data_IF_728664895459
#
_entry.id   IF_728664895459
#
_cell.length_a   1.000
_cell.length_b   1.000
_cell.length_c   1.000
_cell.angle_alpha   90.00
_cell.angle_beta   90.00
_cell.angle_gamma   90.00
#
_symmetry.space_group_name_H-M   'P 1'
#
loop_
_entity.id
_entity.type
_entity.pdbx_description
1 polymer ?
#
# COMPACT_ATOMS: atom_id res chain seq x y z
N UNK A 1 -29.47 32.43 12.88
CA UNK A 1 -30.37 33.44 12.62
C UNK A 1 -31.03 33.66 11.03
N UNK A 2 -32.05 33.30 10.70
CA UNK A 2 -33.03 33.29 9.78
C UNK A 2 -33.30 34.78 9.66
N UNK A 3 -32.83 35.33 7.87
CA UNK A 3 -33.39 36.25 7.67
C UNK A 3 -34.22 36.52 6.13
N UNK A 4 -35.93 36.68 6.72
CA UNK A 4 -36.21 36.38 5.72
C UNK A 4 -36.72 37.72 4.84
N UNK A 5 -36.28 37.24 3.11
CA UNK A 5 -36.41 38.47 2.42
C UNK A 5 -37.47 38.09 1.86
N UNK A 6 -38.66 39.48 1.86
CA UNK A 6 -39.67 39.37 0.86
C UNK A 6 -39.29 39.89 -0.46
N UNK A 7 -39.56 39.55 -0.79
CA UNK A 7 -40.27 40.29 -2.62
C UNK A 7 -41.17 39.63 -3.29
N UNK A 8 -41.83 40.61 -3.73
CA UNK A 8 -43.40 40.95 -4.39
C UNK A 8 -44.23 39.80 -4.74
N UNK A 9 -43.89 38.53 -4.96
CA UNK A 9 -44.80 37.11 -4.99
C UNK A 9 -44.38 36.10 -4.63
N UNK A 10 -42.87 35.45 -3.41
CA UNK A 10 -42.61 34.99 -3.11
C UNK A 10 -41.89 34.72 -1.22
N UNK A 11 -42.03 34.24 -0.85
CA UNK A 11 -41.38 33.95 0.87
C UNK A 11 -40.35 33.21 0.36
N UNK A 12 -39.11 33.98 0.61
CA UNK A 12 -37.78 33.02 0.91
C UNK A 12 -37.43 33.08 2.13
N UNK A 13 -37.10 31.45 2.84
CA UNK A 13 -36.44 31.83 4.17
C UNK A 13 -35.55 31.36 3.81
N UNK A 14 -34.16 31.92 4.19
CA UNK A 14 -32.73 32.05 4.02
C UNK A 14 -32.30 31.36 5.25
N UNK A 15 -32.12 29.79 4.88
CA UNK A 15 -31.33 29.36 6.25
C UNK A 15 -30.34 29.71 5.98
N UNK A 16 -29.18 30.13 6.63
CA UNK A 16 -27.66 29.93 6.38
C UNK A 16 -27.69 28.26 7.29
N UNK A 17 -27.11 27.82 6.14
CA UNK A 17 -26.57 26.34 6.86
C UNK A 17 -25.03 27.06 6.83
N UNK A 18 -24.49 26.72 7.86
CA UNK A 18 -23.05 26.71 8.49
C UNK A 18 -22.49 25.12 8.21
N UNK A 19 -21.17 25.02 7.60
CA UNK A 19 -20.59 23.69 7.71
C UNK A 19 -19.63 23.36 8.58
N UNK A 20 -19.15 22.58 9.31
CA UNK A 20 -18.78 22.90 10.71
C UNK A 20 -17.54 23.77 10.60
N UNK A 21 -16.95 23.94 9.73
CA UNK A 21 -15.85 25.32 9.08
C UNK A 21 -16.85 26.69 9.27
N UNK A 22 -17.64 26.99 9.51
CA UNK A 22 -18.13 28.07 9.74
C UNK A 22 -18.59 28.56 7.99
N UNK A 23 -18.19 28.27 7.15
CA UNK A 23 -18.69 28.50 6.14
C UNK A 23 -20.34 28.75 5.67
N UNK A 24 -20.69 29.68 4.77
CA UNK A 24 -21.89 29.60 4.51
C UNK A 24 -22.14 29.00 3.19
N UNK A 25 -22.53 27.41 3.34
CA UNK A 25 -23.16 26.86 2.32
C UNK A 25 -24.75 27.83 1.12
N UNK A 26 -24.47 28.23 0.33
CA UNK A 26 -25.56 28.66 -0.18
C UNK A 26 -26.71 28.05 -0.61
N UNK A 27 -27.49 27.30 -0.28
CA UNK A 27 -28.75 26.89 0.07
C UNK A 27 -29.46 27.83 -1.14
N UNK A 28 -29.98 27.50 -2.33
CA UNK A 28 -31.41 28.38 -2.69
C UNK A 28 -32.59 27.24 -2.89
N UNK A 29 -33.29 27.58 -1.73
CA UNK A 29 -34.59 26.87 -1.92
C UNK A 29 -35.66 27.39 -2.96
N UNK A 30 -36.06 26.82 -4.09
CA UNK A 30 -36.79 27.43 -5.22
C UNK A 30 -38.39 25.91 -4.80
N UNK A 31 -38.99 26.46 -5.46
CA UNK A 31 -40.30 25.51 -5.37
C UNK A 31 -40.02 24.22 -5.55
N UNK A 32 -40.03 23.69 -4.45
CA UNK A 32 -39.84 22.29 -4.42
C UNK A 32 -38.94 21.39 -4.25
N UNK A 33 -38.00 21.94 -4.08
CA UNK A 33 -36.63 21.09 -4.16
C UNK A 33 -35.14 22.09 -3.32
N UNK A 34 -34.73 21.41 -2.93
CA UNK A 34 -33.39 22.54 -2.48
C UNK A 34 -31.82 21.86 -3.39
N UNK A 35 -31.47 22.83 -4.04
CA UNK A 35 -30.84 23.17 -4.85
C UNK A 35 -29.00 23.30 -4.04
N UNK A 36 -28.85 22.16 -3.85
CA UNK A 36 -27.48 22.65 -3.13
C UNK A 36 -26.44 22.27 -4.27
N UNK A 37 -25.72 23.97 -4.41
CA UNK A 37 -24.38 24.36 -4.99
C UNK A 37 -23.53 24.06 -4.42
N UNK A 38 -22.75 22.86 -5.22
CA UNK A 38 -21.38 22.60 -4.65
C UNK A 38 -20.58 23.42 -5.22
N UNK A 39 -19.52 23.82 -4.00
CA UNK A 39 -18.20 25.11 -5.11
C UNK A 39 -18.07 24.96 -6.42
N UNK A 40 -18.08 25.71 -7.03
CA UNK A 40 -17.52 25.61 -8.56
C UNK A 40 -16.49 24.73 -8.98
N UNK A 41 -15.28 24.96 -8.10
CA UNK A 41 -14.29 23.27 -8.32
C UNK A 41 -14.84 21.90 -8.79
N UNK A 42 -16.32 21.82 -7.80
CA UNK A 42 -16.26 20.66 -7.67
C UNK A 42 -17.47 19.78 -9.20
N UNK A 43 -17.65 20.89 -9.92
CA UNK A 43 -17.65 20.85 -11.34
C UNK A 43 -16.97 21.09 -12.40
N UNK A 44 -16.87 20.20 -13.49
CA UNK A 44 -16.51 20.69 -14.64
C UNK A 44 -16.96 21.56 -14.98
N UNK A 45 -15.89 22.09 -16.80
CA UNK A 45 -16.38 22.87 -17.56
C UNK A 45 -17.71 23.28 -17.82
N UNK A 46 -18.32 22.29 -17.74
CA UNK A 46 -19.56 21.79 -18.12
C UNK A 46 -20.92 22.24 -17.26
N UNK A 47 -20.49 22.07 -15.90
CA UNK A 47 -21.27 22.49 -14.95
C UNK A 47 -21.50 20.90 -14.33
N UNK A 48 -20.84 19.95 -14.98
CA UNK A 48 -20.96 18.39 -14.25
C UNK A 48 -20.63 18.08 -12.96
N UNK A 49 -20.94 17.50 -11.70
CA UNK A 49 -20.31 17.50 -10.99
C UNK A 49 -19.30 16.38 -11.02
N UNK A 50 -17.88 16.59 -10.41
CA UNK A 50 -16.95 15.66 -10.67
C UNK A 50 -17.11 14.77 -9.61
N UNK A 51 -17.49 13.49 -10.27
CA UNK A 51 -17.68 12.52 -9.21
C UNK A 51 -17.04 11.35 -9.65
N UNK A 52 -16.50 10.53 -8.97
CA UNK A 52 -15.37 9.16 -8.93
C UNK A 52 -15.15 8.23 -7.99
N UNK A 53 -15.23 6.94 -8.74
CA UNK A 53 -14.99 5.83 -8.20
C UNK A 53 -13.85 5.69 -7.42
N UNK A 54 -13.41 5.45 -6.00
CA UNK A 54 -12.67 4.60 -5.48
C UNK A 54 -12.50 3.45 -6.32
N UNK A 55 -10.73 3.29 -6.08
CA UNK A 55 -9.96 1.77 -6.30
C UNK A 55 -9.17 1.71 -5.11
N UNK A 56 -9.33 -0.12 -4.86
CA UNK A 56 -9.15 -0.56 -3.93
C UNK A 56 -7.44 -0.95 -4.56
N UNK A 57 -6.54 -0.16 -3.91
CA UNK A 57 -5.03 -0.94 -4.29
C UNK A 57 -4.56 -1.83 -2.95
N UNK A 58 -5.30 -2.04 -2.05
CA UNK A 58 -4.79 -3.19 -0.97
C UNK A 58 -6.03 -3.43 0.02
N UNK A 59 -6.17 -4.34 0.39
CA UNK A 59 -6.78 -4.61 2.10
C UNK A 59 -6.07 -6.46 2.61
N UNK A 60 -6.04 -5.73 3.36
CA UNK A 60 -5.39 -7.22 4.09
C UNK A 60 -6.66 -7.03 5.68
N UNK A 61 -6.45 -8.21 5.91
CA UNK A 61 -7.27 -8.83 7.31
C UNK A 61 -6.50 -10.00 7.85
N UNK A 62 -6.79 -10.62 8.60
CA UNK A 62 -6.05 -11.71 9.03
C UNK A 62 -6.82 -12.57 10.21
N UNK A 63 -7.90 -12.99 9.67
CA UNK A 63 -9.38 -13.80 9.84
C UNK A 63 -8.52 -14.92 10.21
N UNK A 64 -7.88 -15.68 9.33
CA UNK A 64 -7.30 -16.99 9.43
C UNK A 64 -6.36 -16.99 9.79
N UNK A 65 -5.39 -16.18 9.65
CA UNK A 65 -3.56 -16.34 9.88
C UNK A 65 -2.66 -14.68 9.49
N UNK A 66 -1.84 -14.72 9.41
CA UNK A 66 -0.64 -13.94 8.54
C UNK A 66 -0.70 -14.29 7.12
N UNK A 67 -1.30 -13.35 6.31
CA UNK A 67 -2.23 -13.42 4.98
C UNK A 67 -0.52 -13.24 4.08
N UNK A 68 0.43 -13.49 4.54
CA UNK A 68 1.84 -12.95 3.75
C UNK A 68 1.73 -12.06 2.64
N UNK A 69 1.09 -11.10 3.36
CA UNK A 69 1.17 -9.32 2.44
C UNK A 69 2.10 -8.16 3.90
N UNK A 70 2.58 -8.68 4.43
CA UNK A 70 3.25 -8.02 5.53
C UNK A 70 4.80 -8.98 5.76
N UNK A 71 5.83 -8.06 6.07
CA UNK A 71 7.18 -8.77 6.03
C UNK A 71 7.10 -8.33 7.61
N UNK A 72 8.11 -8.86 8.39
CA UNK A 72 7.97 -9.08 10.34
C UNK A 72 9.43 -8.78 10.25
N UNK A 73 9.84 -7.79 11.09
CA UNK A 73 11.82 -7.84 11.82
C UNK A 73 11.28 -7.87 13.38
N UNK A 74 11.58 -8.79 13.81
CA UNK A 74 11.47 -9.00 15.52
C UNK A 74 12.82 -8.32 16.23
N UNK A 75 13.67 -7.71 17.45
CA UNK A 75 14.77 -7.78 18.11
C UNK A 75 14.13 -7.65 19.53
N UNK A 76 15.62 -8.44 20.41
CA UNK A 76 15.17 -8.56 21.68
C UNK A 76 14.22 -8.74 22.59
N UNK A 77 13.85 -10.05 21.87
CA UNK A 77 12.18 -10.22 22.74
C UNK A 77 11.24 -9.85 22.34
N UNK A 78 10.54 -8.99 21.49
CA UNK A 78 10.17 -9.14 20.30
C UNK A 78 9.29 -10.22 19.90
N UNK A 79 7.88 -10.51 19.83
CA UNK A 79 7.08 -11.50 18.95
C UNK A 79 6.16 -11.46 18.03
N UNK A 80 5.66 -11.85 17.14
CA UNK A 80 4.56 -11.49 16.55
C UNK A 80 3.67 -12.76 16.43
N UNK A 81 2.33 -12.91 16.45
CA UNK A 81 1.58 -13.95 16.66
C UNK A 81 0.49 -13.60 16.60
N UNK A 82 -0.20 -14.92 15.53
CA UNK A 82 -1.84 -14.32 15.09
C UNK A 82 -2.33 -14.88 16.31
N UNK A 83 -3.46 -14.18 16.11
CA UNK A 83 -4.64 -14.57 17.43
C UNK A 83 -5.98 -15.11 16.38
N UNK A 84 -6.38 -16.31 16.86
CA UNK A 84 -7.46 -16.70 16.29
C UNK A 84 -8.78 -16.29 16.59
N UNK A 85 -8.87 -16.18 17.68
CA UNK A 85 -10.26 -15.43 18.40
C UNK A 85 -10.80 -13.75 17.83
N UNK A 86 -9.76 -13.36 17.72
CA UNK A 86 -9.90 -11.76 17.53
C UNK A 86 -9.54 -11.48 15.69
N UNK A 87 -8.80 -12.68 15.53
CA UNK A 87 -8.53 -12.62 14.00
C UNK A 87 -7.58 -11.04 13.88
N UNK A 88 -6.55 -10.87 14.77
CA UNK A 88 -5.55 -10.25 14.44
C UNK A 88 -4.47 -10.49 14.68
N UNK A 89 -3.21 -9.96 14.35
CA UNK A 89 -1.77 -9.90 14.73
C UNK A 89 -1.47 -9.36 16.12
N UNK A 90 -0.94 -9.42 17.61
CA UNK A 90 -0.32 -9.17 18.37
C UNK A 90 1.28 -8.84 17.94
N UNK A 91 1.67 -7.92 18.14
CA UNK A 91 2.64 -7.52 18.35
C UNK A 91 3.20 -7.19 19.58
N UNK A 92 4.06 -7.87 20.09
CA UNK A 92 4.28 -8.64 21.35
C UNK A 92 5.78 -8.00 22.02
N UNK A 93 6.08 -6.81 22.63
CA UNK A 93 7.68 -6.79 23.08
C UNK A 93 7.56 -7.27 24.64
N UNK A 94 8.68 -7.56 25.09
CA UNK A 94 9.10 -7.96 26.48
C UNK A 94 9.50 -6.51 27.62
N UNK A 95 10.33 -6.54 28.51
CA UNK A 95 10.38 -5.38 29.20
C UNK A 95 11.88 -4.91 29.06
N UNK A 96 12.44 -5.33 28.18
CA UNK A 96 13.92 -5.13 27.71
C UNK A 96 14.07 -4.11 26.79
N UNK A 97 14.72 -2.88 27.04
CA UNK A 97 15.11 -2.29 26.43
C UNK A 97 15.61 -2.26 24.88
N UNK A 98 14.76 -2.15 23.52
CA UNK A 98 15.11 -2.87 22.70
C UNK A 98 14.22 -3.92 22.02
N UNK A 99 13.58 -4.17 22.96
CA UNK A 99 12.37 -5.36 22.30
C UNK A 99 11.84 -4.92 21.73
N UNK A 100 11.63 -5.04 20.03
CA UNK A 100 10.65 -4.70 19.19
C UNK A 100 10.03 -5.26 18.20
N UNK A 101 9.16 -4.66 17.48
CA UNK A 101 8.21 -5.93 16.17
C UNK A 101 8.01 -4.83 15.51
N UNK A 102 8.26 -4.84 14.21
CA UNK A 102 7.98 -3.85 13.41
C UNK A 102 7.57 -4.85 11.99
N UNK A 103 6.20 -4.48 11.38
CA UNK A 103 5.42 -4.92 10.69
C UNK A 103 5.30 -4.35 9.53
N UNK A 104 5.49 -4.36 8.23
CA UNK A 104 5.46 -3.22 6.91
C UNK A 104 5.39 -4.54 5.65
N UNK A 105 3.98 -3.41 4.96
CA UNK A 105 3.90 -4.60 4.15
C UNK A 105 4.92 -4.96 2.66
N UNK A 106 4.43 -6.15 2.06
CA UNK A 106 5.56 -6.26 1.28
C UNK A 106 5.75 -5.38 -0.27
N UNK A 107 4.49 -5.23 -0.60
CA UNK A 107 4.27 -3.98 -1.50
C UNK A 107 4.32 -2.46 -0.60
N UNK A 108 4.32 -1.49 -1.68
CA UNK A 108 4.33 -0.24 -1.77
C UNK A 108 3.17 0.18 -2.58
N UNK A 109 2.43 1.15 -2.48
CA UNK A 109 1.54 1.68 -2.54
C UNK A 109 1.80 2.76 -3.85
N UNK A 110 1.40 2.63 -5.10
CA UNK A 110 1.51 3.85 -5.92
C UNK A 110 0.90 4.84 -5.74
N UNK A 111 1.21 5.75 -5.34
CA UNK A 111 0.54 7.64 -5.87
C UNK A 111 0.05 7.99 -7.63
N UNK A 112 -1.14 8.59 -7.61
CA UNK A 112 -1.06 9.03 -9.31
C UNK A 112 -1.04 10.02 -9.07
N UNK A 113 -0.73 11.38 -9.08
CA UNK A 113 -1.03 12.66 -9.70
C UNK A 113 -2.55 13.05 -9.77
N UNK A 114 -2.63 13.94 -9.28
CA UNK A 114 -4.06 14.30 -9.32
C UNK A 114 -5.64 13.15 -9.04
N UNK A 115 -4.89 12.90 -8.15
CA UNK A 115 -5.97 11.77 -7.19
C UNK A 115 -5.00 12.08 -5.57
N UNK A 116 -6.31 11.54 -4.94
CA UNK A 116 -5.59 10.92 -3.38
C UNK A 116 -5.65 10.11 -3.21
N UNK A 117 -4.90 9.29 -1.63
CA UNK A 117 -4.86 8.47 -1.44
C UNK A 117 -5.79 8.22 -0.25
N UNK A 118 -6.50 7.57 0.41
CA UNK A 118 -7.32 7.38 1.25
C UNK A 118 -6.60 6.06 2.04
N UNK A 119 -6.01 5.95 3.10
CA UNK A 119 -5.24 4.81 3.79
C UNK A 119 -6.37 4.45 5.47
N UNK A 120 -6.71 3.49 5.57
CA UNK A 120 -6.89 3.49 6.88
C UNK A 120 -6.57 1.99 7.67
N UNK A 121 -5.83 2.20 8.90
CA UNK A 121 -5.61 1.36 9.75
C UNK A 121 -6.25 0.66 11.18
N UNK A 122 -7.10 -0.19 11.02
CA UNK A 122 -7.05 -0.37 12.62
C UNK A 122 -6.07 -1.46 13.63
N UNK A 123 -6.05 -0.48 14.67
CA UNK A 123 -5.42 -1.07 15.83
C UNK A 123 -5.74 -0.95 17.04
N UNK A 124 -5.29 -1.39 18.16
CA UNK A 124 -5.26 -1.27 19.59
C UNK A 124 -4.00 -0.86 20.29
N UNK A 125 -3.68 0.31 20.69
CA UNK A 125 -2.53 0.54 21.26
C UNK A 125 -2.73 -0.30 22.49
N UNK A 126 -1.15 -0.46 23.00
CA UNK A 126 -0.94 -1.10 24.58
C UNK A 126 -1.42 0.42 25.27
N UNK A 127 -1.46 0.26 26.36
CA UNK A 127 -1.37 1.03 27.70
C UNK A 127 -0.15 1.73 27.72
N UNK A 128 -0.07 2.93 27.04
CA UNK A 128 1.01 3.95 27.49
C UNK A 128 1.80 3.98 28.70
N UNK A 129 3.13 3.80 28.53
CA UNK A 129 4.29 3.61 29.63
C UNK A 129 5.32 3.86 29.39
N UNK A 130 6.49 4.85 30.17
CA UNK A 130 7.63 5.12 29.77
C UNK A 130 8.54 4.38 28.72
N UNK A 131 9.46 4.84 28.00
CA UNK A 131 9.86 3.86 27.11
C UNK A 131 9.26 3.29 26.12
N UNK A 132 8.09 2.96 25.50
CA UNK A 132 6.88 2.52 25.41
C UNK A 132 7.11 3.64 24.01
N UNK A 133 6.75 3.20 22.27
CA UNK A 133 6.70 3.44 21.56
C UNK A 133 6.03 2.83 20.49
N UNK A 134 4.94 2.91 20.02
CA UNK A 134 4.08 2.33 18.81
C UNK A 134 3.70 3.67 17.84
N UNK A 135 3.89 3.16 16.93
CA UNK A 135 4.08 3.39 15.71
C UNK A 135 2.89 3.27 14.50
N UNK A 136 1.76 3.61 13.85
CA UNK A 136 0.74 3.34 13.21
C UNK A 136 0.30 3.89 11.54
N UNK A 137 0.95 3.50 10.40
CA UNK A 137 0.00 4.56 9.33
C UNK A 137 0.56 3.96 8.36
N UNK A 138 0.85 4.71 7.00
CA UNK A 138 1.63 4.69 5.79
C UNK A 138 2.92 5.45 5.50
N UNK A 139 4.25 4.50 6.12
CA UNK A 139 5.17 4.99 6.07
C UNK A 139 6.27 4.23 6.52
N UNK A 140 7.54 4.50 6.05
CA UNK A 140 8.93 3.91 6.07
C UNK A 140 9.45 4.27 6.72
N UNK A 141 10.83 4.47 6.33
CA UNK A 141 12.36 4.76 7.76
C UNK A 141 12.53 6.35 7.02
N UNK A 142 12.35 6.12 5.82
CA UNK A 142 12.69 8.08 4.73
C UNK A 142 11.39 9.03 5.40
N UNK A 143 10.06 8.62 5.38
CA UNK A 143 9.06 9.52 4.51
C UNK A 143 7.88 8.48 5.14
N UNK A 144 6.89 9.64 5.15
CA UNK A 144 4.95 8.57 5.78
C UNK A 144 4.43 10.14 6.63
N UNK A 145 2.97 9.21 6.75
CA UNK A 145 2.23 10.01 7.87
C UNK A 145 1.77 8.82 9.07
N UNK A 146 1.87 8.48 10.09
CA UNK A 146 1.88 8.35 11.14
C UNK A 146 1.06 8.52 12.62
N UNK A 147 0.26 8.00 12.88
CA UNK A 147 0.21 8.29 14.13
C UNK A 147 0.92 7.91 15.40
N UNK A 148 1.11 8.50 16.39
CA UNK A 148 2.17 7.79 17.71
C UNK A 148 1.66 7.55 18.70
N UNK A 149 1.74 6.73 19.69
CA UNK A 149 1.66 6.50 21.26
C UNK A 149 3.29 6.40 21.64
N UNK A 150 3.79 7.84 22.05
CA UNK A 150 5.45 7.83 22.93
C UNK A 150 5.20 8.01 24.42
N UNK A 151 5.26 6.94 24.66
CA UNK A 151 5.01 7.16 26.53
C UNK A 151 3.89 7.00 26.76
N UNK A 152 3.07 8.05 27.23
CA UNK A 152 1.69 8.48 26.97
C UNK A 152 1.20 9.26 26.09
N UNK A 153 1.98 10.41 25.66
CA UNK A 153 1.75 11.11 24.88
C UNK A 153 1.44 10.64 23.06
N UNK A 154 0.01 10.54 23.28
CA UNK A 154 -0.44 10.70 22.03
C UNK A 154 -0.55 11.80 20.49
N UNK A 155 0.45 11.51 19.34
CA UNK A 155 0.59 12.56 18.49
C UNK A 155 0.05 11.99 17.35
N UNK A 156 0.38 12.93 16.01
CA UNK A 156 0.54 12.66 14.53
C UNK A 156 1.65 13.24 14.29
N UNK A 157 2.39 12.49 13.50
CA UNK A 157 3.81 12.24 12.99
C UNK A 157 3.80 12.51 11.26
N UNK A 158 4.24 13.83 10.55
CA UNK A 158 4.73 13.67 9.43
C UNK A 158 6.29 13.48 9.19
N UNK A 159 6.95 12.36 8.48
CA UNK A 159 8.49 12.17 8.80
C UNK A 159 8.80 12.56 7.23
N UNK A 160 9.76 13.43 7.14
CA UNK A 160 10.21 13.56 5.58
C UNK A 160 11.64 13.44 5.35
N UNK A 161 12.33 12.90 4.29
CA UNK A 161 13.53 12.61 4.38
C UNK A 161 14.42 13.68 2.92
N UNK A 162 13.54 14.82 2.72
CA UNK A 162 13.73 15.78 2.02
C UNK A 162 14.95 16.88 1.93
N UNK A 163 15.71 16.73 3.32
CA UNK A 163 16.80 17.06 3.43
C UNK A 163 17.60 16.22 3.82
N UNK A 164 18.03 14.63 2.87
CA UNK A 164 18.54 14.15 2.56
C UNK A 164 18.30 12.98 3.96
N UNK A 165 18.21 13.61 5.39
CA UNK A 165 17.93 12.42 6.32
C UNK A 165 16.95 12.74 6.75
N UNK A 166 16.18 11.84 7.50
CA UNK A 166 14.69 11.49 8.59
C UNK A 166 14.53 12.26 9.04
N UNK A 167 13.35 13.38 8.90
CA UNK A 167 12.82 14.72 9.81
C UNK A 167 11.55 13.94 10.66
N UNK A 168 11.26 13.97 11.43
CA UNK A 168 9.84 13.99 12.10
C UNK A 168 9.69 14.78 12.32
N UNK A 169 8.29 15.72 11.91
CA UNK A 169 7.65 16.82 12.33
C UNK A 169 6.72 16.35 13.16
N UNK A 170 6.56 15.87 14.88
CA UNK A 170 5.67 15.69 15.76
C UNK A 170 4.65 16.75 15.96
N UNK A 171 3.44 16.63 16.15
CA UNK A 171 2.39 17.53 16.45
C UNK A 171 1.36 16.62 17.43
N UNK A 172 1.89 17.27 18.41
CA UNK A 172 1.30 16.02 20.17
C UNK A 172 -0.54 16.79 19.69
N UNK A 173 -1.16 15.75 20.29
CA UNK A 173 -2.32 15.81 20.13
C UNK A 173 -3.22 17.49 20.96
N UNK A 174 -2.76 18.50 21.33
CA UNK A 174 -2.69 19.53 22.28
C UNK A 174 -2.67 20.38 20.83
N UNK A 175 -1.74 20.42 19.88
CA UNK A 175 -1.88 21.33 18.67
C UNK A 175 -2.24 20.55 17.58
N UNK A 176 -3.10 19.66 17.71
CA UNK A 176 -4.48 19.21 16.62
C UNK A 176 -4.71 20.51 15.95
N UNK A 177 -4.95 20.91 14.47
CA UNK A 177 -5.64 21.89 14.64
C UNK A 177 -7.03 21.93 13.75
N UNK A 178 -7.52 20.94 14.06
CA UNK A 178 -8.66 20.84 13.59
C UNK A 178 -9.91 20.01 14.70
N UNK A 179 -9.66 18.70 15.60
CA UNK A 179 -10.33 18.11 16.89
C UNK A 179 -8.92 17.37 17.46
N UNK A 180 -8.86 17.89 18.77
CA UNK A 180 -7.68 17.10 19.41
C UNK A 180 -8.26 16.42 20.23
N UNK A 181 -9.44 15.54 19.80
CA UNK A 181 -10.51 14.83 20.44
C UNK A 181 -9.90 14.26 22.11
N UNK A 182 -10.60 15.58 22.65
CA UNK A 182 -9.89 15.96 24.15
C UNK A 182 -11.59 15.85 24.72
N UNK A 183 -12.15 16.09 24.20
CA UNK A 183 -13.88 16.61 24.69
C UNK A 183 -14.22 17.41 24.42
N UNK A 184 -13.33 18.65 24.53
CA UNK A 184 -13.43 20.26 24.22
C UNK A 184 -13.40 20.60 22.64
N UNK A 185 -13.21 19.55 21.50
CA UNK A 185 -13.39 20.11 20.27
C UNK A 185 -14.54 19.63 19.82
N UNK A 186 -14.23 20.35 18.84
CA UNK A 186 -15.89 20.42 17.26
C UNK A 186 -16.56 18.68 17.32
N UNK A 187 -15.95 17.37 17.64
CA UNK A 187 -16.84 16.35 17.63
C UNK A 187 -17.87 16.33 19.09
N UNK A 188 -16.83 16.36 20.19
CA UNK A 188 -16.73 16.44 21.45
C UNK A 188 -16.12 15.14 22.52
N UNK A 189 -16.01 14.49 21.45
CA UNK A 189 -15.55 13.13 21.32
C UNK A 189 -13.83 13.52 22.43
N UNK A 190 -13.95 12.54 23.20
CA UNK A 190 -12.60 11.64 23.95
C UNK A 190 -12.14 10.49 23.38
N UNK A 191 -10.90 10.59 23.04
CA UNK A 191 -10.49 8.99 22.24
C UNK A 191 -9.55 8.68 23.38
N UNK A 192 -10.08 7.15 23.35
CA UNK A 192 -9.03 6.44 24.12
C UNK A 192 -8.05 5.38 23.59
N UNK A 193 -6.83 5.76 23.09
CA UNK A 193 -6.14 4.76 22.61
C UNK A 193 -5.84 3.07 22.47
N UNK A 194 -6.31 3.01 23.67
CA UNK A 194 -6.15 1.83 24.34
C UNK A 194 -7.75 0.81 23.78
N UNK A 195 -8.50 1.74 22.83
CA UNK A 195 -9.54 0.95 22.63
C UNK A 195 -9.92 0.99 20.82
N UNK A 196 -10.52 0.20 20.40
CA UNK A 196 -10.13 -0.29 18.71
C UNK A 196 -9.91 1.15 18.14
N UNK A 197 -9.21 1.43 17.47
CA UNK A 197 -9.56 2.73 16.47
C UNK A 197 -9.14 2.82 15.17
N UNK A 198 -9.80 2.93 13.85
CA UNK A 198 -9.69 2.84 13.11
C UNK A 198 -8.81 4.57 12.79
N UNK A 199 -7.41 4.73 12.23
CA UNK A 199 -6.72 5.45 12.10
C UNK A 199 -6.72 5.77 10.24
N UNK A 200 -7.10 7.37 9.75
CA UNK A 200 -6.82 7.46 8.29
C UNK A 200 -6.01 8.70 8.29
N UNK A 201 -5.72 8.43 7.16
CA UNK A 201 -4.61 9.48 6.72
C UNK A 201 -5.26 9.44 4.86
N UNK A 202 -5.74 10.49 4.37
CA UNK A 202 -6.46 11.09 3.42
C UNK A 202 -5.15 12.24 2.82
N UNK A 203 -4.46 11.68 1.98
CA UNK A 203 -3.16 13.03 1.14
C UNK A 203 -3.50 12.62 -0.64
N UNK A 204 -3.09 14.20 -1.02
CA UNK A 204 -2.69 14.50 -2.18
C UNK A 204 -1.04 14.77 -1.95
N UNK A 205 -0.40 14.21 -3.16
CA UNK A 205 1.10 14.50 -3.00
C UNK A 205 1.54 15.72 -3.88
N UNK A 206 1.76 15.96 -5.19
CA UNK A 206 1.84 16.86 -6.32
C UNK A 206 2.98 17.56 -5.92
N UNK A 207 4.20 16.95 -4.43
CA UNK A 207 4.67 18.03 -3.96
C UNK A 207 4.58 18.75 -3.13
N UNK A 208 3.47 19.24 -2.57
CA UNK A 208 2.83 20.39 -1.68
C UNK A 208 1.40 20.27 -1.57
N UNK A 209 0.54 19.32 -1.76
CA UNK A 209 -0.31 18.82 -1.60
C UNK A 209 -0.94 18.67 0.01
N UNK A 210 -2.50 18.83 0.32
CA UNK A 210 -2.21 18.66 1.99
C UNK A 210 -2.34 17.03 2.44
N UNK A 211 -1.98 17.38 3.68
CA UNK A 211 -2.10 15.86 4.34
C UNK A 211 -3.60 16.18 5.62
N UNK A 212 -4.95 14.94 5.11
CA UNK A 212 -5.71 15.32 6.63
C UNK A 212 -5.51 14.09 7.16
N UNK A 213 -5.62 13.75 8.46
CA UNK A 213 -5.46 12.39 9.30
C UNK A 213 -6.44 12.73 10.07
N UNK A 214 -6.80 11.86 10.82
CA UNK A 214 -7.73 11.65 12.40
C UNK A 214 -8.25 10.00 12.38
N UNK A 215 -9.16 10.07 12.95
CA UNK A 215 -9.89 8.92 13.27
C UNK A 215 -11.39 8.35 12.95
N UNK A 216 -12.21 7.34 12.62
CA UNK A 216 -13.32 6.82 12.26
C UNK A 216 -14.15 6.66 13.50
N UNK A 217 -15.39 7.38 14.24
CA UNK A 217 -16.02 7.30 15.07
C UNK A 217 -17.64 7.14 14.41
N UNK A 218 -18.27 6.02 15.31
CA UNK A 218 -19.87 5.71 15.23
C UNK A 218 -19.68 5.74 12.90
N UNK A 219 -19.06 5.33 12.61
CA UNK A 219 -18.95 5.38 11.44
C UNK A 219 -18.64 6.64 10.66
N UNK A 220 -18.41 7.52 11.08
CA UNK A 220 -17.82 8.73 10.70
C UNK A 220 -16.10 9.12 10.41
N UNK A 221 -16.32 9.71 9.89
CA UNK A 221 -14.27 10.19 9.66
C UNK A 221 -14.80 11.72 10.72
N UNK A 222 -13.93 11.53 11.74
CA UNK A 222 -13.34 12.53 12.43
C UNK A 222 -12.10 13.32 11.72
N UNK A 223 -12.09 14.54 11.53
CA UNK A 223 -10.84 14.56 11.13
C UNK A 223 -10.10 15.71 12.38
N UNK A 224 -9.17 14.98 12.49
CA UNK A 224 -8.45 15.77 13.42
C UNK A 224 -6.72 16.85 13.45
N UNK A 225 -6.24 16.44 12.32
CA UNK A 225 -5.01 17.23 11.62
C UNK A 225 -5.08 17.62 9.84
N UNK A 226 -4.39 19.10 9.58
CA UNK A 226 -3.87 18.97 8.90
C UNK A 226 -2.96 19.46 8.70
N UNK A 227 -1.58 18.80 7.89
CA UNK A 227 -0.81 19.69 7.26
C UNK A 227 -0.67 20.40 6.33
N UNK A 228 -0.66 21.70 6.32
CA UNK A 228 -0.33 22.35 5.03
C UNK A 228 0.83 22.30 4.76
N UNK A 229 0.85 22.32 3.18
CA UNK A 229 2.21 22.92 2.65
C UNK A 229 2.32 24.01 1.54
N UNK A 230 1.00 23.83 0.79
CA UNK A 230 1.26 24.66 -0.81
C UNK A 230 1.17 26.57 0.26
N UNK A 231 1.76 26.94 -0.38
CA UNK A 231 2.43 28.03 -0.30
C UNK A 231 3.31 28.64 1.33
N UNK A 232 3.42 27.61 1.68
CA UNK A 232 4.38 27.18 3.27
C UNK A 232 5.40 27.18 3.12
N UNK A 233 6.11 25.85 1.93
CA UNK A 233 6.90 25.25 1.60
C UNK A 233 7.88 25.67 0.18
N UNK A 234 9.28 25.90 0.29
CA UNK A 234 9.74 26.03 -1.23
C UNK A 234 10.56 24.71 -1.76
N UNK A 235 9.95 23.50 -1.32
CA UNK A 235 10.33 22.15 -1.79
C UNK A 235 9.21 21.18 -1.62
N UNK A 236 9.39 19.81 -1.83
CA UNK A 236 8.41 18.85 -1.45
C UNK A 236 8.24 18.32 0.12
N UNK A 237 7.16 18.20 0.18
CA UNK A 237 7.14 17.72 1.67
C UNK A 237 7.54 16.51 2.02
N UNK A 238 7.53 15.59 1.25
CA UNK A 238 8.25 14.08 0.95
C UNK A 238 8.71 13.51 -0.40
N UNK A 239 9.83 13.06 -0.30
CA UNK A 239 11.05 12.82 -1.65
C UNK A 239 10.05 11.60 -2.16
N UNK A 240 8.79 10.94 -1.83
CA UNK A 240 8.18 9.98 -2.50
C UNK A 240 6.83 10.21 -1.65
N UNK A 241 5.48 9.66 -2.79
CA UNK A 241 4.11 9.12 -2.06
C UNK A 241 3.87 7.97 -2.19
N UNK A 242 4.81 6.93 -3.13
CA UNK A 242 5.05 5.27 -2.58
C UNK A 242 5.52 5.00 -1.65
N UNK A 243 4.58 4.51 -0.62
CA UNK A 243 4.53 4.45 0.55
C UNK A 243 3.96 2.65 1.10
N UNK A 244 4.73 2.27 2.00
CA UNK A 244 4.35 0.95 2.35
C UNK A 244 3.32 1.13 3.88
N UNK A 245 2.67 0.21 4.44
CA UNK A 245 1.76 0.49 5.69
C UNK A 245 2.64 0.12 6.49
N UNK A 246 2.94 0.94 7.42
CA UNK A 246 3.25 -0.09 8.97
C UNK A 246 2.89 0.04 10.13
N UNK A 247 3.11 -0.77 11.07
CA UNK A 247 2.66 -1.01 12.45
C UNK A 247 4.26 -1.07 12.99
N UNK A 248 4.70 -0.47 14.34
CA UNK A 248 5.85 -1.01 14.73
C UNK A 248 5.72 -0.22 16.47
N UNK A 249 5.97 -1.72 16.99
CA UNK A 249 6.16 -1.44 18.71
C UNK A 249 7.64 -1.60 19.21
N UNK A 250 7.76 -0.82 19.89
CA UNK A 250 9.45 -0.39 20.60
C UNK A 250 9.72 -0.07 21.83
N UNK A 251 10.69 -0.76 22.85
CA UNK A 251 11.10 -0.35 23.65
C UNK A 251 12.13 0.90 23.46
N UNK A 252 12.37 2.02 23.81
CA UNK A 252 13.46 2.77 23.66
C UNK A 252 14.29 2.86 24.83
N UNK A 253 13.86 2.17 26.18
CA UNK A 253 13.92 1.99 26.94
C UNK A 253 13.65 0.93 27.96
N UNK A 254 13.83 0.42 28.59
CA UNK A 254 13.67 -0.92 29.83
C UNK A 254 12.19 -0.40 30.20
N UNK A 255 11.03 -1.16 29.94
CA UNK A 255 9.73 -0.74 30.71
C UNK A 255 8.89 -1.23 31.77
N UNK A 256 8.18 -1.45 32.58
CA UNK A 256 7.76 -1.75 33.77
C UNK A 256 6.93 -2.95 33.14
N UNK A 257 7.36 -3.71 32.11
CA UNK A 257 6.24 -4.74 31.31
C UNK A 257 6.43 -5.20 29.99
N UNK A 258 5.87 -5.81 29.53
CA UNK A 258 5.61 -5.98 28.29
C UNK A 258 4.04 -5.37 27.89
N UNK A 259 4.58 -5.57 26.32
CA UNK A 259 3.47 -4.63 25.90
C UNK A 259 2.96 -5.17 24.34
N UNK A 260 1.51 -5.04 23.88
CA UNK A 260 0.86 -5.28 23.04
C UNK A 260 0.60 -4.33 22.08
N UNK A 261 0.97 -4.39 21.26
CA UNK A 261 -0.08 -3.59 19.80
C UNK A 261 -0.61 -4.60 18.76
N UNK A 262 -2.07 -4.31 18.59
CA UNK A 262 -3.05 -5.30 18.17
C UNK A 262 -2.74 -4.58 16.54
N UNK A 263 -2.89 -5.57 15.71
CA UNK A 263 -2.82 -4.87 13.80
C UNK A 263 -3.96 -5.74 13.69
N UNK A 264 -5.42 -5.15 13.28
CA UNK A 264 -6.61 -5.89 12.71
C UNK A 264 -6.72 -5.61 11.34
N UNK A 265 -6.95 -4.89 10.65
CA UNK A 265 -7.08 -4.45 9.45
C UNK A 265 -6.20 -3.68 8.62
N UNK A 266 -6.47 -3.66 7.28
CA UNK A 266 -5.11 -2.26 6.91
C UNK A 266 -6.61 -2.02 5.36
N UNK A 267 -6.64 -0.79 4.12
CA UNK A 267 -6.58 -0.43 3.07
C UNK A 267 -5.80 0.50 2.35
N UNK A 268 -5.77 0.25 1.48
CA UNK A 268 -5.40 1.65 0.82
C UNK A 268 -6.30 1.63 -0.60
N UNK A 269 -6.66 3.30 -0.93
CA UNK A 269 -7.67 3.38 -1.75
C UNK A 269 -7.37 4.59 -2.61
N UNK A 270 -7.19 4.41 -3.76
CA UNK A 270 -7.12 5.71 -4.59
C UNK A 270 -8.40 6.26 -4.68
N UNK A 271 -8.92 7.27 -4.68
CA UNK A 271 -10.14 8.00 -4.80
C UNK A 271 -9.87 8.62 -6.16
N UNK A 272 -10.63 8.39 -6.96
CA UNK A 272 -10.60 8.82 -8.74
C UNK A 272 -10.17 8.02 -9.68
N UNK A 273 -10.37 6.62 -8.85
CA UNK A 273 -10.03 5.10 -9.19
C UNK A 273 -8.22 4.98 -9.64
N UNK A 274 -8.20 4.65 -10.54
CA UNK A 274 -6.48 4.13 -10.63
C UNK A 274 -6.31 3.40 -12.55
N UNK A 275 -5.30 4.39 -12.95
CA UNK A 275 -5.44 4.07 -14.31
C UNK A 275 -3.30 3.40 -14.78
N UNK A 276 -3.50 2.76 -14.94
CA UNK A 276 -1.78 1.95 -15.60
C UNK A 276 -1.24 2.85 -16.38
N UNK A 277 -0.48 3.50 -16.37
CA UNK A 277 0.51 4.59 -17.01
C UNK A 277 1.65 4.54 -16.39
N UNK A 278 2.47 3.13 -16.58
CA UNK A 278 4.01 3.37 -17.13
C UNK A 278 4.47 3.24 -18.02
N UNK A 279 5.84 2.64 -18.46
CA UNK A 279 6.77 2.24 -18.90
C UNK A 279 6.45 0.95 -19.21
N UNK A 280 6.51 -0.14 -20.51
CA UNK A 280 6.56 -1.01 -20.70
C UNK A 280 7.95 -1.72 -20.88
N UNK A 281 8.39 -2.97 -20.13
CA UNK A 281 9.19 -3.46 -19.64
C UNK A 281 9.18 -5.40 -20.19
N UNK A 282 10.02 -5.81 -20.73
CA UNK A 282 10.05 -7.49 -21.62
C UNK A 282 11.10 -7.75 -21.13
N UNK A 283 11.07 -9.07 -21.15
CA UNK A 283 12.25 -10.49 -21.10
C UNK A 283 11.98 -11.31 -21.30
N UNK A 284 12.82 -12.05 -22.60
CA UNK A 284 12.73 -13.27 -22.98
C UNK A 284 13.83 -14.00 -23.09
N UNK A 285 13.53 -15.66 -23.30
CA UNK A 285 14.78 -16.45 -23.37
C UNK A 285 15.20 -16.44 -24.94
N UNK A 286 16.59 -16.02 -25.57
CA UNK A 286 16.96 -15.70 -26.62
C UNK A 286 16.59 -17.12 -27.64
N UNK A 287 15.57 -16.87 -28.64
CA UNK A 287 15.16 -17.84 -29.39
C UNK A 287 16.03 -19.06 -29.84
N UNK A 288 17.82 -18.84 -29.77
CA UNK A 288 18.79 -19.73 -29.76
C UNK A 288 19.35 -20.40 -28.38
N UNK A 289 19.09 -20.17 -27.28
CA UNK A 289 19.43 -20.26 -25.95
C UNK A 289 18.07 -21.16 -25.03
N UNK A 290 16.84 -21.84 -25.82
CA UNK A 290 16.64 -22.33 -24.91
C UNK A 290 16.84 -22.83 -23.71
N UNK A 291 16.14 -23.19 -22.68
CA UNK A 291 16.07 -24.00 -21.39
C UNK A 291 16.06 -25.33 -21.63
N UNK A 292 16.88 -25.64 -21.18
CA UNK A 292 16.96 -27.42 -21.22
C UNK A 292 16.50 -28.26 -19.82
N UNK A 293 15.40 -29.09 -20.32
CA UNK A 293 15.00 -29.96 -19.21
C UNK A 293 15.07 -31.34 -19.46
N UNK A 294 15.88 -31.80 -18.35
CA UNK A 294 16.33 -33.17 -18.94
C UNK A 294 15.59 -34.24 -18.13
N UNK A 295 14.62 -34.25 -17.39
CA UNK A 295 13.94 -35.11 -16.85
C UNK A 295 12.16 -34.92 -16.96
N UNK A 296 11.79 -35.54 -17.15
CA UNK A 296 10.14 -35.88 -17.16
C UNK A 296 9.58 -35.39 -15.83
N UNK A 297 8.70 -34.48 -15.65
CA UNK A 297 7.88 -34.29 -14.17
C UNK A 297 8.53 -33.38 -13.59
N UNK A 298 10.17 -32.95 -13.03
CA UNK A 298 10.94 -32.36 -13.08
C UNK A 298 10.87 -30.96 -13.22
N UNK A 299 10.76 -29.58 -12.77
CA UNK A 299 9.93 -28.12 -12.61
C UNK A 299 12.00 -27.69 -12.60
N UNK A 300 11.55 -27.29 -13.86
CA UNK A 300 13.08 -26.31 -14.28
C UNK A 300 12.66 -24.87 -14.35
N UNK A 301 13.61 -23.97 -13.75
CA UNK A 301 13.51 -22.66 -13.88
C UNK A 301 13.75 -21.84 -15.22
N UNK A 302 12.96 -21.60 -15.42
CA UNK A 302 13.14 -20.83 -16.95
C UNK A 302 13.47 -19.41 -16.82
N UNK A 303 12.55 -18.45 -16.12
CA UNK A 303 13.18 -17.25 -15.76
C UNK A 303 12.85 -16.77 -14.06
N UNK A 304 13.66 -15.65 -13.78
CA UNK A 304 13.25 -15.22 -12.53
C UNK A 304 13.29 -13.53 -12.80
N UNK A 305 12.39 -12.97 -12.35
CA UNK A 305 12.73 -11.47 -12.32
C UNK A 305 12.04 -11.21 -10.82
N UNK A 306 13.10 -9.94 -10.46
CA UNK A 306 12.90 -9.68 -8.98
C UNK A 306 12.71 -7.66 -9.51
N UNK A 307 12.68 -6.78 -8.13
CA UNK A 307 13.20 -5.09 -7.98
C UNK A 307 14.85 -5.74 -7.84
N UNK A 308 15.25 -4.17 -8.28
CA UNK A 308 16.97 -4.35 -8.39
C UNK A 308 16.82 -3.86 -6.94
N UNK A 309 18.16 -3.68 -6.06
CA UNK A 309 18.35 -3.38 -4.67
C UNK A 309 18.40 -2.15 -4.49
N UNK A 310 18.08 -0.95 -5.55
CA UNK A 310 18.32 0.32 -5.44
C UNK A 310 17.66 0.69 -5.75
N UNK A 311 16.13 -0.34 -5.95
CA UNK A 311 14.58 0.52 -6.26
C UNK A 311 13.63 -0.62 -6.10
N UNK A 312 13.61 -0.95 -4.73
CA UNK A 312 12.98 -1.74 -3.74
C UNK A 312 11.50 -1.05 -3.79
N UNK A 313 11.45 0.19 -3.84
CA UNK A 313 10.28 0.94 -3.63
C UNK A 313 9.29 1.49 -5.55
N UNK A 314 9.82 0.68 -5.79
CA UNK A 314 9.44 0.78 -7.55
C UNK A 314 8.28 -0.22 -7.26
N UNK A 315 7.17 0.34 -8.43
CA UNK A 315 6.21 -0.63 -8.08
C UNK A 315 6.26 -1.14 -10.06
N UNK A 316 6.41 -2.24 -10.09
CA UNK A 316 6.54 -3.01 -11.42
C UNK A 316 5.30 -3.93 -11.14
N UNK A 317 4.10 -3.87 -12.20
CA UNK A 317 3.42 -4.99 -12.20
C UNK A 317 3.75 -5.68 -13.95
N UNK A 318 4.08 -7.21 -14.11
CA UNK A 318 3.74 -8.08 -14.60
C UNK A 318 2.59 -8.03 -15.19
N UNK A 319 2.30 -8.19 -16.35
CA UNK A 319 0.83 -7.81 -17.43
C UNK A 319 0.96 -9.10 -18.20
N UNK A 320 1.81 -9.65 -18.62
CA UNK A 320 1.63 -11.34 -19.12
C UNK A 320 2.88 -12.45 -19.30
N UNK A 321 2.65 -13.32 -19.64
CA UNK A 321 3.66 -14.52 -19.33
C UNK A 321 3.52 -15.48 -20.69
N UNK A 322 4.88 -15.69 -21.14
CA UNK A 322 4.07 -16.48 -22.25
C UNK A 322 5.11 -18.09 -21.66
N UNK A 323 4.55 -19.10 -22.38
CA UNK A 323 5.92 -20.35 -21.98
C UNK A 323 5.41 -20.62 -23.66
N UNK A 324 6.85 -21.34 -24.16
CA UNK A 324 6.47 -22.16 -25.84
C UNK A 324 7.26 -23.32 -25.22
N UNK A 325 6.87 -24.93 -25.62
CA UNK A 325 7.60 -25.54 -25.99
C UNK A 325 8.94 -25.76 -26.82
N UNK A 326 9.91 -26.19 -26.47
CA UNK A 326 10.83 -26.78 -27.53
C UNK A 326 10.40 -27.98 -28.49
N UNK A 327 9.45 -28.92 -28.49
CA UNK A 327 9.10 -30.07 -28.78
C UNK A 327 7.55 -29.73 -29.42
N UNK A 328 6.81 -30.23 -30.40
CA UNK A 328 5.83 -30.34 -31.11
C UNK A 328 4.75 -31.22 -30.66
N UNK A 329 5.50 -32.39 -30.00
CA UNK A 329 5.27 -33.78 -29.65
C UNK A 329 5.23 -33.92 -27.87
N UNK A 330 5.43 -32.95 -27.25
CA UNK A 330 5.86 -32.98 -25.91
C UNK A 330 4.83 -32.31 -25.32
N UNK A 331 4.28 -32.44 -24.32
CA UNK A 331 3.25 -31.47 -23.48
C UNK A 331 3.85 -30.98 -22.25
N UNK A 332 3.46 -29.68 -22.08
CA UNK A 332 4.04 -29.37 -21.14
C UNK A 332 3.21 -28.18 -20.04
N UNK A 333 3.70 -28.66 -18.58
CA UNK A 333 3.22 -28.01 -17.76
C UNK A 333 4.06 -26.59 -17.06
N UNK A 334 3.13 -25.50 -16.95
CA UNK A 334 4.16 -24.20 -16.39
C UNK A 334 3.47 -23.72 -15.11
N UNK A 335 4.42 -23.12 -14.70
CA UNK A 335 4.01 -22.14 -12.79
C UNK A 335 4.40 -20.61 -12.86
N UNK A 336 4.11 -20.39 -12.33
CA UNK A 336 4.55 -19.08 -11.64
C UNK A 336 4.64 -18.74 -10.40
N UNK A 337 5.79 -18.94 -9.86
CA UNK A 337 5.50 -18.75 -8.44
C UNK A 337 6.65 -17.41 -7.82
N UNK A 338 5.64 -16.95 -6.87
CA UNK A 338 6.13 -15.79 -6.07
C UNK A 338 7.31 -16.54 -4.60
N UNK A 339 7.79 -15.80 -4.56
CA UNK A 339 8.79 -16.03 -3.32
C UNK A 339 9.78 -17.19 -3.86
N UNK A 340 10.28 -18.04 -2.86
CA UNK A 340 11.29 -18.66 -3.22
C UNK A 340 12.71 -18.35 -3.45
N UNK A 341 13.47 -18.90 -3.84
CA UNK A 341 14.80 -19.08 -4.12
C UNK A 341 15.45 -19.44 -5.46
N UNK A 342 16.24 -18.86 -6.33
CA UNK A 342 16.58 -19.61 -7.71
C UNK A 342 18.30 -19.26 -7.10
N UNK A 343 18.98 -20.23 -7.52
CA UNK A 343 20.22 -20.80 -7.28
C UNK A 343 20.88 -20.61 -8.35
N UNK A 344 22.32 -20.39 -8.84
CA UNK A 344 23.08 -20.42 -10.00
C UNK A 344 22.59 -19.08 -10.94
N UNK A 345 23.42 -19.20 -11.53
CA UNK A 345 23.48 -18.11 -12.93
C UNK A 345 23.67 -16.90 -12.50
N UNK A 346 23.53 -15.62 -12.92
CA UNK A 346 23.64 -14.04 -13.05
C UNK A 346 22.18 -13.59 -12.81
N UNK A 347 22.26 -12.68 -11.67
CA UNK A 347 21.21 -11.37 -12.11
C UNK A 347 21.74 -10.43 -13.08
N UNK A 348 21.06 -9.74 -13.69
CA UNK A 348 21.35 -8.78 -14.95
C UNK A 348 20.13 -7.82 -14.77
N UNK A 349 20.78 -6.24 -14.86
CA UNK A 349 19.73 -5.35 -15.17
C UNK A 349 19.31 -5.49 -16.44
N UNK A 350 17.49 -4.92 -15.91
CA UNK A 350 17.00 -4.94 -17.40
C UNK A 350 17.39 -2.97 -17.93
N UNK A 351 17.72 -3.01 -19.19
CA UNK A 351 18.53 -2.04 -19.67
C UNK A 351 17.69 -0.69 -19.78
N UNK A 352 17.83 0.70 -19.72
CA UNK A 352 17.21 1.79 -19.94
C UNK A 352 16.81 2.24 -18.96
N UNK A 353 17.03 1.69 -17.63
CA UNK A 353 17.19 2.35 -16.04
C UNK A 353 15.49 2.27 -15.57
N UNK A 354 15.53 0.30 -16.17
CA UNK A 354 14.54 -0.39 -15.17
C UNK A 354 14.51 -0.79 -14.06
N UNK A 355 13.58 -0.58 -13.53
CA UNK A 355 14.08 -0.98 -11.55
C UNK A 355 13.81 -2.69 -11.70
N UNK A 356 13.95 -3.15 -12.92
CA UNK A 356 14.01 -4.65 -12.88
C UNK A 356 15.04 -5.65 -13.09
N UNK A 357 15.62 -6.61 -12.57
CA UNK A 357 16.90 -7.17 -13.12
C UNK A 357 16.18 -9.03 -12.93
N UNK A 358 17.10 -9.59 -14.33
CA UNK A 358 16.95 -11.14 -14.51
C UNK A 358 17.42 -11.62 -13.79
N UNK A 359 16.77 -12.81 -14.05
CA UNK A 359 18.02 -14.33 -13.89
C UNK A 359 17.19 -15.37 -14.87
N UNK A 360 18.16 -15.93 -15.85
CA UNK A 360 17.60 -16.78 -17.12
C UNK A 360 18.96 -17.97 -17.21
N UNK A 361 19.27 -17.99 -15.93
CA UNK A 361 20.88 -18.60 -16.12
C UNK A 361 21.27 -19.41 -15.00
N UNK A 362 19.70 -19.68 -13.95
CA UNK A 362 19.79 -20.01 -12.76
C UNK A 362 19.74 -22.17 -13.27
N UNK A 363 20.49 -22.60 -12.39
CA UNK A 363 20.39 -24.23 -12.21
C UNK A 363 19.68 -24.52 -11.71
N UNK A 364 18.93 -23.92 -10.21
CA UNK A 364 17.69 -24.77 -9.95
C UNK A 364 16.81 -23.62 -8.88
N UNK A 365 15.57 -23.85 -8.56
CA UNK A 365 14.51 -22.96 -7.93
C UNK A 365 13.92 -23.95 -6.82
N UNK A 366 14.04 -23.37 -5.54
CA UNK A 366 13.15 -23.70 -4.25
C UNK A 366 12.75 -23.18 -4.04
N UNK A 367 11.69 -23.54 -2.81
CA UNK A 367 10.23 -22.59 -2.17
C UNK A 367 9.71 -21.90 -3.04
N UNK A 368 9.04 -20.90 -2.30
CA UNK A 368 7.62 -20.04 -3.04
C UNK A 368 6.60 -20.70 -2.89
N UNK A 369 5.43 -19.93 -3.50
CA UNK A 369 4.25 -20.07 -3.48
C UNK A 369 3.87 -19.89 -4.95
N UNK A 370 3.13 -21.13 -5.58
CA UNK A 370 2.47 -21.28 -6.69
C UNK A 370 0.99 -20.25 -7.06
N UNK A 371 1.25 -19.05 -8.06
CA UNK A 371 0.40 -18.37 -7.75
C UNK A 371 -0.79 -18.25 -9.27
N UNK A 372 0.26 -19.01 -10.09
CA UNK A 372 -0.81 -19.39 -11.52
C UNK A 372 0.16 -20.59 -11.84
N UNK A 373 -0.78 -21.54 -12.73
CA UNK A 373 -0.35 -22.49 -13.66
C UNK A 373 -1.30 -22.80 -14.67
N UNK A 374 -0.09 -23.56 -16.00
CA UNK A 374 -1.66 -24.12 -16.51
C UNK A 374 -0.58 -25.08 -17.61
N UNK A 375 -1.23 -25.56 -18.41
CA UNK A 375 -1.12 -26.58 -19.33
C UNK A 375 -1.05 -26.07 -20.87
N UNK A 376 0.36 -26.87 -22.18
CA UNK A 376 0.72 -26.38 -23.31
C UNK A 376 0.85 -27.52 -24.32
N UNK A 377 -0.17 -28.01 -24.95
CA UNK A 377 -0.04 -28.73 -26.03
C UNK A 377 1.20 -28.79 -26.80
N UNK A 378 2.03 -29.60 -26.83
CA UNK A 378 3.09 -29.84 -27.67
C UNK A 378 2.53 -29.89 -29.49
N UNK A 379 1.56 -30.15 -29.92
CA UNK A 379 0.84 -30.29 -30.99
C UNK A 379 0.31 -29.15 -31.36
N UNK A 380 -0.33 -28.09 -30.55
CA UNK A 380 -1.18 -27.43 -30.84
C UNK A 380 -0.91 -25.75 -29.74
N UNK A 381 0.42 -26.02 -30.10
CA UNK A 381 1.38 -24.29 -29.49
C UNK A 381 0.68 -23.23 -30.29
N UNK A 382 -0.46 -22.86 -30.03
CA UNK A 382 -1.37 -21.76 -30.43
C UNK A 382 -1.33 -21.15 -29.42
N UNK A 383 -0.43 -19.10 -29.65
CA UNK A 383 -0.02 -17.98 -28.65
C UNK A 383 -1.54 -17.98 -27.79
N UNK A 384 -1.24 -18.95 -26.45
CA UNK A 384 -2.30 -18.39 -25.37
C UNK A 384 -1.67 -17.30 -24.53
N UNK A 385 -1.59 -16.17 -24.96
CA UNK A 385 -0.35 -15.11 -23.68
C UNK A 385 -1.61 -15.58 -22.63
N UNK A 386 -0.80 -15.90 -21.59
CA UNK A 386 -1.37 -15.68 -20.25
C UNK A 386 -1.66 -14.13 -19.86
N UNK A 387 -3.00 -13.74 -19.86
CA UNK A 387 -2.96 -12.54 -19.68
C UNK A 387 -3.72 -11.90 -18.46
N UNK A 388 -2.79 -11.54 -18.12
CA UNK A 388 -2.83 -11.31 -16.30
C UNK A 388 -4.15 -10.08 -16.28
N UNK A 389 -5.19 -10.31 -16.40
CA UNK A 389 -6.69 -9.42 -16.50
C UNK A 389 -6.17 -8.29 -15.62
N UNK A 390 -6.32 -7.26 -16.28
CA UNK A 390 -6.13 -5.75 -15.91
C UNK A 390 -6.81 -5.42 -14.68
N UNK A 391 -7.88 -6.37 -14.12
CA UNK A 391 -8.48 -6.00 -12.79
C UNK A 391 -8.08 -6.56 -11.41
N UNK A 392 -7.08 -7.09 -11.77
CA UNK A 392 -6.11 -8.05 -10.67
C UNK A 392 -4.29 -7.84 -10.55
N UNK A 393 -4.20 -6.54 -11.58
CA UNK A 393 -2.74 -5.99 -11.82
C UNK A 393 -2.12 -5.88 -10.68
N UNK A 394 -2.62 -5.57 -9.78
CA UNK A 394 -1.83 -5.13 -8.47
C UNK A 394 -1.72 -6.65 -7.66
N UNK A 395 -2.25 -7.63 -7.92
CA UNK A 395 -2.15 -9.18 -7.31
C UNK A 395 -0.97 -9.54 -7.49
N UNK A 396 -0.29 -9.48 -8.83
CA UNK A 396 0.68 -9.74 -8.73
C UNK A 396 2.41 -8.57 -9.10
N UNK A 397 1.97 -7.26 -8.54
CA UNK A 397 2.98 -6.40 -8.54
C UNK A 397 4.15 -7.07 -7.51
N UNK A 398 5.39 -7.25 -8.24
CA UNK A 398 6.71 -7.43 -7.49
C UNK A 398 6.66 -7.08 -6.18
N UNK A 399 7.34 -7.71 -5.36
CA UNK A 399 7.34 -7.86 -3.74
C UNK A 399 8.32 -7.65 -3.52
N UNK A 400 8.96 -7.23 -2.05
CA UNK A 400 9.73 -6.78 -1.41
C UNK A 400 9.58 -6.83 0.07
N UNK A 401 10.97 -7.36 0.87
CA UNK A 401 11.21 -7.16 1.92
C UNK A 401 11.86 -5.54 2.57
N UNK A 402 10.97 -4.97 2.73
CA UNK A 402 11.58 -3.16 3.06
C UNK A 402 11.79 -3.11 4.44
N UNK A 403 11.92 -4.29 5.14
CA UNK A 403 12.77 -4.34 6.49
C UNK A 403 13.84 -4.97 6.49
N UNK A 404 13.84 -6.15 5.65
CA UNK A 404 15.27 -6.71 5.44
C UNK A 404 16.64 -5.97 4.24
N UNK A 405 15.68 -5.16 3.33
CA UNK A 405 16.25 -4.40 2.28
C UNK A 405 16.51 -5.25 1.18
N UNK A 406 15.16 -6.72 0.99
CA UNK A 406 15.47 -7.57 -0.14
C UNK A 406 14.43 -7.34 -1.00
N UNK A 407 14.18 -7.97 -2.43
CA UNK A 407 13.31 -7.87 -3.39
C UNK A 407 13.02 -9.55 -3.39
N UNK A 408 12.05 -9.75 -3.31
CA UNK A 408 11.36 -11.17 -4.00
C UNK A 408 11.69 -11.47 -5.34
N UNK A 409 11.53 -12.81 -5.35
CA UNK A 409 11.59 -13.33 -6.86
C UNK A 409 9.71 -13.61 -7.30
N UNK A 410 9.59 -13.29 -8.35
CA UNK A 410 8.97 -13.97 -9.01
C UNK A 410 9.49 -14.57 -10.75
N UNK A 411 9.31 -16.16 -10.11
CA UNK A 411 9.95 -17.16 -11.78
C UNK A 411 8.63 -17.88 -12.07
N UNK A 412 8.70 -18.25 -13.19
CA UNK A 412 8.60 -18.75 -14.35
C UNK A 412 9.02 -20.61 -14.26
N UNK A 413 8.37 -21.22 -14.02
CA UNK A 413 9.03 -22.83 -13.65
C UNK A 413 7.97 -23.73 -14.93
N UNK A 414 8.89 -24.36 -15.29
CA UNK A 414 8.02 -25.75 -16.18
C UNK A 414 8.26 -26.60 -16.23
N UNK A 415 7.79 -27.76 -16.42
CA UNK A 415 8.36 -29.35 -16.97
C UNK A 415 7.67 -30.11 -17.91
N UNK A 416 7.37 -30.99 -18.40
CA UNK A 416 7.16 -31.74 -19.45
C UNK A 416 6.80 -33.13 -19.25
N UNK A 417 6.35 -34.03 -20.25
CA UNK A 417 6.25 -35.29 -20.48
C UNK A 417 7.09 -35.64 -20.91
N UNK A 418 8.39 -35.79 -21.41
CA UNK A 418 9.07 -36.14 -21.67
C UNK A 418 10.65 -36.25 -21.52
N UNK A 419 11.72 -36.77 -21.50
CA UNK A 419 13.06 -35.96 -21.03
C UNK A 419 13.53 -35.61 -22.14
N UNK A 420 14.83 -34.86 -21.60
CA UNK A 420 15.64 -34.26 -22.83
C UNK A 420 15.10 -33.94 -23.59
N UNK A 421 14.08 -32.25 -23.20
CA UNK A 421 13.12 -31.26 -24.20
C UNK A 421 13.96 -30.26 -23.80
N UNK A 422 13.18 -29.17 -23.91
CA UNK A 422 13.49 -27.73 -23.57
C UNK A 422 12.43 -26.70 -23.49
N UNK A 423 12.40 -25.24 -23.45
CA UNK A 423 10.99 -24.20 -23.25
C UNK A 423 12.02 -22.76 -23.37
N UNK A 424 11.06 -22.44 -23.62
CA UNK A 424 11.32 -20.69 -24.04
C UNK A 424 10.32 -19.87 -23.04
N UNK A 425 10.98 -18.87 -22.62
CA UNK A 425 9.45 -18.30 -21.96
C UNK A 425 9.96 -16.72 -22.22
N UNK A 426 8.70 -16.01 -22.02
CA UNK A 426 9.02 -14.13 -22.06
C UNK A 426 7.91 -13.95 -20.78
N UNK A 427 8.12 -12.64 -20.28
CA UNK A 427 7.78 -11.95 -19.02
C UNK A 427 7.29 -10.28 -20.20
N UNK A 428 6.20 -10.08 -19.47
CA UNK A 428 5.82 -8.38 -19.82
C UNK A 428 5.58 -7.94 -18.80
N UNK A 429 6.17 -6.81 -18.34
CA UNK A 429 5.37 -5.81 -17.56
C UNK A 429 5.64 -4.32 -17.88
N UNK A 430 4.55 -3.17 -16.31
CA UNK A 430 4.73 -2.39 -16.97
C UNK A 430 5.41 -1.51 -15.70
N UNK A 431 6.10 -0.41 -15.44
CA UNK A 431 7.19 0.00 -14.73
C UNK A 431 6.14 1.21 -14.26
N UNK A 432 5.05 1.52 -13.50
CA UNK A 432 4.27 2.48 -12.78
C UNK A 432 4.76 3.58 -12.39
N UNK A 433 5.97 2.92 -10.92
CA UNK A 433 6.49 4.19 -10.18
C UNK A 433 8.19 3.49 -10.45
N UNK A 434 9.14 4.19 -10.75
CA UNK A 434 10.24 3.92 -10.87
C UNK A 434 11.68 4.48 -10.66
#
# INVERSE_FOLDING_TARGET
>A
MATVIENDNCRYEVVKVLNPDGQVLNVTIGEGAAAIYPPSVSNDAFGRLRVSNPFTLFDSSHRYGDNGLWATSTASGGASAHDANEGLINLNVDATNGSSVIRETVRVFAYQPGKSLLVMNTLVFNVGKTGLRQRVGNFNTANGFFVQLNGTDLSIVSRSSVTGTAVDTVVPRADWNIDKLDGNGPSGITINPERVQIFWTDYEWLGAGNVRVGFVYNGQFVHCHTFQHANNISTTYITTATLPLRYEITNTAATSGSSTLKQICSTVLSEGGYQLRGRGGVINTPINSATAMATSGDYYPLMSIRLRATRLDAVVVPTGIQVLGGSNTVDYNWRLVLGGTSTGGTWTAVAGGSPVEFNRTMTSFAGGRVIATGYLSGSAQGNAPIDLSREELFKYQLQRDGLAGTATELTVLATASSNSTSAFTSINWDEVVY
#
